data_IF_600273774132
#
_entry.id   IF_600273774132
#
_cell.length_a   1.000
_cell.length_b   1.000
_cell.length_c   1.000
_cell.angle_alpha   90.00
_cell.angle_beta   90.00
_cell.angle_gamma   90.00
#
_symmetry.space_group_name_H-M   'P 1'
#
loop_
_entity.id
_entity.type
_entity.pdbx_description
1 polymer ?
#
# COMPACT_ATOMS: atom_id res chain seq x y z
N UNK A 1 37.41 -6.10 -34.86
CA UNK A 1 36.44 -4.59 -34.11
C UNK A 1 35.08 -4.92 -33.91
N UNK A 2 34.21 -5.05 -35.25
CA UNK A 2 32.92 -5.35 -35.30
C UNK A 2 32.38 -6.48 -34.25
N UNK A 3 33.02 -7.92 -34.41
CA UNK A 3 32.93 -8.95 -33.83
C UNK A 3 32.71 -8.41 -31.99
N UNK A 4 33.48 -7.72 -32.14
CA UNK A 4 33.78 -7.16 -30.70
C UNK A 4 32.71 -6.16 -30.50
N UNK A 5 32.18 -5.39 -31.06
CA UNK A 5 30.96 -4.31 -30.44
C UNK A 5 29.83 -5.17 -30.47
N UNK A 6 29.26 -6.24 -31.86
CA UNK A 6 27.93 -7.10 -31.86
C UNK A 6 28.02 -7.96 -30.24
N UNK A 7 29.24 -8.37 -29.56
CA UNK A 7 29.16 -9.12 -28.62
C UNK A 7 28.91 -8.26 -27.43
N UNK A 8 29.46 -6.89 -27.02
CA UNK A 8 29.40 -6.51 -26.12
C UNK A 8 27.96 -5.79 -26.45
N UNK A 9 27.21 -5.64 -27.18
CA UNK A 9 25.83 -4.95 -27.60
C UNK A 9 24.71 -5.60 -27.30
N UNK A 10 25.24 -7.12 -27.52
CA UNK A 10 24.37 -8.07 -27.20
C UNK A 10 24.35 -8.39 -25.59
N UNK A 11 25.41 -8.24 -24.78
CA UNK A 11 25.27 -8.49 -23.80
C UNK A 11 24.50 -7.18 -22.66
N UNK A 12 24.91 -6.14 -23.27
CA UNK A 12 23.97 -5.14 -23.02
C UNK A 12 22.98 -4.90 -23.16
N UNK A 13 22.28 -5.58 -23.96
CA UNK A 13 20.87 -6.21 -24.46
C UNK A 13 20.51 -6.97 -23.06
N UNK A 14 20.67 -7.44 -23.19
CA UNK A 14 20.54 -9.11 -22.01
C UNK A 14 20.41 -8.40 -20.55
N UNK A 15 21.75 -7.68 -20.29
CA UNK A 15 21.39 -7.39 -19.07
C UNK A 15 20.24 -6.48 -18.66
N UNK A 16 20.36 -5.60 -20.08
CA UNK A 16 18.91 -4.51 -19.98
C UNK A 16 17.80 -5.10 -19.37
N UNK A 17 17.45 -6.37 -20.17
CA UNK A 17 16.36 -7.30 -20.34
C UNK A 17 16.06 -7.93 -19.03
N UNK A 18 17.68 -8.30 -18.50
CA UNK A 18 17.42 -8.97 -17.29
C UNK A 18 17.16 -8.07 -16.31
N UNK A 19 17.56 -7.04 -15.53
CA UNK A 19 17.22 -5.47 -15.11
C UNK A 19 16.11 -4.98 -15.53
N UNK A 20 15.24 -5.14 -16.56
CA UNK A 20 14.20 -4.85 -16.85
C UNK A 20 12.87 -6.13 -16.37
N UNK A 21 13.21 -6.96 -16.24
CA UNK A 21 12.29 -8.17 -15.94
C UNK A 21 12.71 -7.98 -14.05
N UNK A 22 13.92 -8.25 -13.52
CA UNK A 22 13.99 -8.33 -12.17
C UNK A 22 14.46 -7.42 -11.52
N UNK A 23 14.41 -6.12 -11.65
CA UNK A 23 15.04 -5.28 -11.49
C UNK A 23 16.75 -5.43 -11.23
N UNK A 24 16.79 -4.44 -11.10
CA UNK A 24 18.50 -3.99 -11.02
C UNK A 24 18.78 -4.60 -8.74
N UNK A 25 17.98 -4.27 -7.86
CA UNK A 25 18.56 -4.36 -6.95
C UNK A 25 17.83 -6.11 -6.21
N UNK A 26 18.98 -7.16 -5.80
CA UNK A 26 18.10 -7.80 -5.01
C UNK A 26 17.68 -7.59 -3.76
N UNK A 27 16.41 -7.92 -3.57
CA UNK A 27 15.28 -7.28 -2.72
C UNK A 27 15.94 -8.35 -1.56
N UNK A 28 16.57 -9.37 -1.52
CA UNK A 28 16.72 -10.17 -0.45
C UNK A 28 18.04 -9.64 0.43
N UNK A 29 19.28 -9.20 -0.42
CA UNK A 29 19.91 -8.16 -0.22
C UNK A 29 19.41 -6.75 0.76
N UNK A 30 18.35 -6.97 1.13
CA UNK A 30 17.20 -5.36 1.80
C UNK A 30 16.62 -6.10 3.59
N UNK A 31 16.76 -7.41 3.21
CA UNK A 31 16.31 -8.89 4.08
C UNK A 31 14.88 -8.17 4.31
N UNK A 32 14.43 -8.05 2.93
CA UNK A 32 12.92 -8.24 2.35
C UNK A 32 12.65 -9.73 2.18
N UNK A 33 11.28 -9.66 2.86
CA UNK A 33 10.50 -11.13 2.38
C UNK A 33 10.06 -11.53 0.88
N UNK A 34 11.23 -11.70 0.04
CA UNK A 34 10.34 -11.98 -1.21
C UNK A 34 10.24 -13.26 -1.89
N UNK A 35 9.92 -13.90 -2.17
CA UNK A 35 9.61 -15.38 -3.11
C UNK A 35 10.66 -15.07 -4.61
N UNK A 36 11.50 -15.59 -4.17
CA UNK A 36 12.86 -15.82 -5.17
C UNK A 36 12.35 -16.28 -7.04
N UNK A 37 11.14 -16.82 -6.77
CA UNK A 37 10.90 -17.49 -7.76
C UNK A 37 10.89 -17.13 -9.64
N UNK A 38 10.11 -15.87 -10.18
CA UNK A 38 9.89 -15.20 -10.98
C UNK A 38 11.53 -14.88 -11.67
N UNK A 39 12.27 -14.77 -11.11
CA UNK A 39 13.94 -14.11 -11.18
C UNK A 39 14.51 -15.20 -12.37
N UNK A 40 14.28 -16.39 -11.57
CA UNK A 40 15.01 -17.99 -11.91
C UNK A 40 14.45 -17.99 -13.66
N UNK A 41 12.96 -17.69 -13.62
CA UNK A 41 12.35 -18.17 -14.70
C UNK A 41 12.44 -17.70 -16.29
N UNK A 42 13.00 -16.60 -15.58
CA UNK A 42 13.61 -15.17 -17.07
C UNK A 42 15.09 -15.26 -17.77
N UNK A 43 14.71 -15.95 -18.56
CA UNK A 43 16.08 -16.32 -19.80
C UNK A 43 16.17 -14.72 -20.43
N UNK A 44 17.38 -13.56 -20.34
CA UNK A 44 17.26 -12.75 -20.92
C UNK A 44 17.66 -13.35 -22.79
N UNK A 45 18.66 -14.20 -22.70
CA UNK A 45 19.50 -14.74 -23.93
C UNK A 45 18.51 -15.73 -24.68
N UNK A 46 17.84 -16.36 -23.84
CA UNK A 46 16.66 -17.17 -24.66
C UNK A 46 15.41 -15.85 -25.39
N UNK A 47 15.13 -15.28 -24.75
CA UNK A 47 13.91 -14.28 -24.84
C UNK A 47 15.02 -13.53 -26.03
N UNK A 48 16.05 -12.72 -26.10
CA UNK A 48 16.60 -12.05 -27.09
C UNK A 48 16.95 -12.78 -28.43
N UNK A 49 17.81 -14.15 -28.39
CA UNK A 49 17.98 -14.67 -29.63
C UNK A 49 16.31 -15.01 -30.23
N UNK A 50 15.48 -15.58 -29.48
CA UNK A 50 14.12 -15.69 -30.39
C UNK A 50 13.24 -14.19 -30.99
N UNK A 51 13.40 -12.99 -30.35
CA UNK A 51 13.42 -11.92 -30.84
C UNK A 51 14.21 -11.28 -32.02
N UNK A 52 15.66 -11.93 -31.93
CA UNK A 52 16.42 -11.67 -33.45
C UNK A 52 15.96 -12.45 -34.28
N UNK A 53 15.63 -14.26 -34.14
CA UNK A 53 15.26 -14.64 -35.25
C UNK A 53 14.20 -14.35 -36.00
N UNK A 54 12.80 -13.50 -35.17
CA UNK A 54 11.81 -13.03 -35.16
C UNK A 54 12.11 -11.97 -36.20
N UNK A 55 13.05 -11.26 -36.18
CA UNK A 55 13.34 -9.83 -36.53
C UNK A 55 12.27 -8.93 -35.66
N UNK A 56 11.78 -8.94 -34.55
CA UNK A 56 11.13 -8.41 -33.57
C UNK A 56 11.64 -8.05 -32.29
N UNK A 57 12.64 -7.38 -32.25
CA UNK A 57 13.15 -6.89 -30.86
C UNK A 57 11.86 -6.68 -30.18
N UNK A 58 11.01 -5.67 -30.00
CA UNK A 58 10.18 -5.48 -29.71
C UNK A 58 8.99 -6.23 -28.65
N UNK A 59 9.20 -8.09 -29.06
CA UNK A 59 8.70 -8.81 -28.70
C UNK A 59 9.49 -9.33 -27.46
N UNK A 60 10.72 -9.02 -27.14
CA UNK A 60 11.71 -9.35 -26.46
C UNK A 60 11.48 -7.74 -24.77
N UNK A 61 11.70 -6.55 -25.38
CA UNK A 61 11.17 -5.90 -24.85
C UNK A 61 9.56 -6.12 -24.19
N UNK A 62 8.23 -6.59 -24.65
CA UNK A 62 7.70 -7.10 -23.78
C UNK A 62 7.60 -8.35 -22.98
N UNK A 63 8.22 -9.70 -23.12
CA UNK A 63 8.34 -10.20 -22.64
C UNK A 63 9.31 -9.65 -20.98
N UNK A 64 10.22 -9.00 -21.27
CA UNK A 64 11.07 -8.60 -19.82
C UNK A 64 10.16 -7.29 -19.39
N UNK A 65 9.32 -6.94 -19.83
CA UNK A 65 8.32 -5.92 -19.10
C UNK A 65 7.58 -6.36 -18.39
N UNK A 66 7.25 -5.88 -16.61
CA UNK A 66 6.52 -6.47 -16.33
C UNK A 66 4.84 -5.71 -16.43
N UNK A 67 3.66 -7.40 -16.63
CA UNK A 67 2.24 -7.02 -17.50
C UNK A 67 1.58 -6.21 -16.40
N UNK A 68 1.72 -5.60 -14.77
CA UNK A 68 0.93 -5.53 -13.91
C UNK A 68 0.25 -3.84 -14.72
N UNK A 69 -0.76 -3.80 -14.78
CA UNK A 69 -1.23 -2.16 -15.60
C UNK A 69 -0.59 -1.24 -14.80
N UNK A 70 -0.37 -1.26 -13.35
CA UNK A 70 0.30 -0.14 -12.32
C UNK A 70 1.76 0.37 -12.90
N UNK A 71 2.37 -0.79 -13.58
CA UNK A 71 3.38 -0.25 -14.05
C UNK A 71 3.74 0.46 -15.45
N UNK A 72 2.69 0.31 -16.31
CA UNK A 72 2.50 1.28 -17.61
C UNK A 72 2.42 2.31 -17.31
N UNK A 73 1.23 2.59 -16.38
CA UNK A 73 0.71 3.72 -15.49
C UNK A 73 2.49 4.48 -14.59
N UNK A 74 3.15 4.12 -14.48
CA UNK A 74 4.68 4.30 -13.49
C UNK A 74 4.75 4.61 -14.51
N UNK A 75 5.38 4.16 -15.58
CA UNK A 75 6.31 4.62 -16.53
C UNK A 75 5.79 5.75 -17.62
N UNK A 76 4.48 5.61 -17.82
CA UNK A 76 3.87 7.17 -18.38
C UNK A 76 4.19 8.26 -17.10
N UNK A 77 3.90 8.22 -16.02
CA UNK A 77 3.84 9.23 -14.89
C UNK A 77 5.38 9.72 -14.56
N UNK A 78 6.39 8.57 -14.32
CA UNK A 78 7.93 8.70 -15.31
C UNK A 78 7.75 9.80 -15.93
N UNK A 79 7.71 9.35 -17.57
CA UNK A 79 7.84 10.50 -18.59
C UNK A 79 7.97 11.91 -18.69
N UNK A 80 6.05 11.60 -17.90
CA UNK A 80 5.46 12.87 -17.46
C UNK A 80 6.44 13.69 -16.87
N UNK A 81 6.90 13.22 -15.34
CA UNK A 81 7.77 14.33 -14.64
C UNK A 81 9.13 14.11 -15.00
N UNK A 82 9.73 13.57 -15.91
CA UNK A 82 11.04 14.05 -16.40
C UNK A 82 10.44 15.14 -17.18
N UNK A 83 9.84 15.15 -18.46
CA UNK A 83 9.87 16.15 -18.90
C UNK A 83 9.31 17.33 -18.66
N UNK A 84 8.29 17.41 -17.04
CA UNK A 84 9.27 18.82 -16.44
C UNK A 84 10.08 19.14 -15.43
N UNK A 85 11.39 18.59 -15.88
CA UNK A 85 12.70 18.67 -14.53
C UNK A 85 13.11 19.94 -15.32
N UNK A 86 13.00 21.01 -14.56
CA UNK A 86 13.38 22.01 -14.25
C UNK A 86 12.58 23.48 -14.92
N UNK A 87 11.12 22.99 -14.86
CA UNK A 87 10.13 23.62 -14.76
C UNK A 87 9.92 24.99 -14.16
N UNK A 88 10.02 26.15 -14.65
CA UNK A 88 10.09 27.46 -13.88
C UNK A 88 9.23 27.36 -12.92
N UNK A 89 7.60 27.06 -12.88
CA UNK A 89 7.08 26.67 -11.84
C UNK A 89 7.63 26.55 -10.20
N UNK A 90 8.08 25.60 -10.40
CA UNK A 90 8.90 25.23 -8.96
C UNK A 90 10.35 25.95 -8.76
N UNK A 91 10.63 26.74 -9.06
CA UNK A 91 11.99 27.74 -9.19
C UNK A 91 11.73 28.23 -7.80
N UNK A 92 11.08 28.65 -7.06
CA UNK A 92 10.70 28.93 -5.86
C UNK A 92 9.33 28.44 -4.85
N UNK A 93 10.07 28.49 -3.53
CA UNK A 93 8.59 27.67 -2.87
C UNK A 93 7.37 28.88 -2.92
N UNK A 94 6.44 27.67 -2.18
CA UNK A 94 5.36 28.97 -2.25
C UNK A 94 5.20 29.70 -0.85
N UNK A 95 4.79 30.65 -1.11
CA UNK A 95 4.70 31.72 0.38
C UNK A 95 4.49 30.89 1.69
N UNK A 96 4.86 31.15 3.04
CA UNK A 96 4.06 30.93 3.90
C UNK A 96 2.18 31.39 4.03
N UNK A 97 1.61 29.66 4.52
CA UNK A 97 -0.31 29.85 4.90
C UNK A 97 -0.01 30.85 6.02
N UNK A 98 -1.53 31.70 5.85
CA UNK A 98 -1.61 32.67 6.74
C UNK A 98 -1.61 32.23 7.82
N UNK A 99 -1.93 32.92 9.37
CA UNK A 99 -2.02 31.98 10.39
C UNK A 99 -3.30 31.27 10.25
N UNK A 100 -4.51 30.76 10.08
CA UNK A 100 -5.48 29.86 9.78
C UNK A 100 -4.62 28.94 9.29
N UNK A 101 -3.88 28.77 8.91
CA UNK A 101 -3.33 27.75 8.15
C UNK A 101 -3.82 26.85 7.15
N UNK A 102 -4.78 27.75 6.30
CA UNK A 102 -5.31 26.79 5.05
C UNK A 102 -5.92 28.62 4.50
N UNK A 103 -5.67 28.29 3.12
CA UNK A 103 -7.15 29.25 1.92
C UNK A 103 -7.99 28.78 1.37
N UNK A 104 -9.42 28.88 2.03
CA UNK A 104 -10.49 28.87 1.65
C UNK A 104 -11.00 29.56 0.19
N UNK A 105 -12.02 29.17 -0.45
CA UNK A 105 -12.73 29.62 -1.57
C UNK A 105 -12.94 30.94 -1.38
N UNK A 106 -12.47 31.63 -2.60
CA UNK A 106 -12.61 33.08 -2.80
C UNK A 106 -11.34 34.30 -1.82
N UNK A 107 -10.74 33.41 -1.25
CA UNK A 107 -9.70 33.71 -0.44
C UNK A 107 -8.50 34.43 -1.40
N UNK A 108 -7.59 35.35 -1.27
CA UNK A 108 -6.38 36.01 -1.86
C UNK A 108 -5.12 35.17 -0.92
N UNK A 109 -4.62 35.01 -1.55
CA UNK A 109 -3.29 34.75 -1.52
C UNK A 109 -1.98 34.72 -2.85
N UNK A 110 -0.91 35.00 -2.10
CA UNK A 110 0.31 35.62 -3.33
C UNK A 110 0.69 34.18 -4.06
N UNK A 111 0.31 32.58 -3.74
CA UNK A 111 0.96 32.16 -3.92
C UNK A 111 0.29 30.96 -5.17
N UNK A 112 -1.12 31.91 -5.30
CA UNK A 112 -2.24 31.25 -6.30
C UNK A 112 -1.80 31.09 -7.61
N UNK A 113 -1.14 31.96 -8.12
CA UNK A 113 -0.84 31.56 -9.30
C UNK A 113 -0.04 30.53 -9.48
N UNK A 114 1.06 30.43 -8.88
CA UNK A 114 2.45 29.48 -8.78
C UNK A 114 1.67 28.02 -8.79
N UNK A 115 0.45 27.78 -7.53
CA UNK A 115 -0.16 26.44 -7.67
C UNK A 115 -1.04 26.27 -9.16
N UNK A 116 -1.41 27.55 -9.65
CA UNK A 116 -2.18 27.61 -10.98
C UNK A 116 -1.34 26.80 -11.95
N UNK A 117 0.18 27.15 -11.79
CA UNK A 117 0.74 26.48 -13.17
C UNK A 117 1.30 25.52 -12.68
N UNK A 118 1.68 25.28 -11.36
CA UNK A 118 1.76 23.68 -10.82
C UNK A 118 0.76 22.61 -11.44
N UNK A 119 -0.65 22.84 -11.35
CA UNK A 119 -1.57 22.21 -11.33
C UNK A 119 -1.80 22.09 -12.94
N UNK A 120 -1.74 22.82 -13.47
CA UNK A 120 -2.13 23.06 -15.45
C UNK A 120 -0.65 22.42 -15.39
N UNK A 121 0.62 22.15 -15.27
CA UNK A 121 1.94 21.55 -16.02
C UNK A 121 1.57 20.00 -15.06
N UNK A 122 1.09 19.85 -14.15
CA UNK A 122 0.72 18.22 -13.27
C UNK A 122 -0.07 17.65 -14.22
N UNK A 123 -1.20 18.68 -15.37
CA UNK A 123 -2.48 18.22 -15.61
C UNK A 123 -3.63 18.14 -14.76
N UNK A 124 -3.58 19.04 -13.72
CA UNK A 124 -5.05 18.88 -12.91
C UNK A 124 -5.25 19.58 -12.90
N UNK A 125 -4.89 20.63 -14.44
CA UNK A 125 -6.20 21.80 -14.41
C UNK A 125 -5.33 22.30 -15.93
N UNK A 126 -6.90 22.86 -16.28
CA UNK A 126 -5.99 24.05 -17.56
C UNK A 126 -5.27 24.75 -17.67
N UNK A 127 -4.64 24.95 -18.71
CA UNK A 127 -3.68 26.13 -18.83
C UNK A 127 -4.14 27.22 -18.22
N UNK A 128 -3.45 28.28 -17.43
CA UNK A 128 -4.07 29.62 -17.12
C UNK A 128 -3.37 30.63 -17.30
N UNK A 129 -3.30 32.27 -17.71
CA UNK A 129 -2.32 33.06 -17.91
C UNK A 129 -1.38 33.33 -16.63
N UNK A 130 -0.53 33.95 -17.32
CA UNK A 130 0.34 33.81 -16.02
C UNK A 130 0.17 35.10 -15.18
N UNK A 131 0.36 35.22 -13.57
CA UNK A 131 -0.15 35.88 -12.68
C UNK A 131 -1.49 35.74 -12.44
N UNK A 132 -2.47 34.98 -12.49
CA UNK A 132 -3.63 34.52 -12.07
C UNK A 132 -3.75 32.98 -11.79
N UNK A 133 -4.79 32.71 -11.15
CA UNK A 133 -5.63 33.67 -10.16
C UNK A 133 -4.98 34.36 -9.22
N UNK A 134 -5.65 35.52 -8.65
CA UNK A 134 -5.56 36.25 -7.19
C UNK A 134 -6.10 35.76 -6.01
N UNK A 135 -7.52 34.79 -6.29
CA UNK A 135 -8.22 34.30 -5.49
C UNK A 135 -7.85 32.69 -5.50
N UNK A 136 -8.65 32.37 -4.70
CA UNK A 136 -8.84 30.83 -5.13
C UNK A 136 -10.38 30.20 -5.54
N UNK A 137 -10.02 30.52 -6.78
CA UNK A 137 -11.52 30.21 -7.83
C UNK A 137 -11.70 28.96 -8.16
N UNK A 138 -13.07 28.30 -8.16
CA UNK A 138 -13.85 26.98 -8.47
C UNK A 138 -13.14 26.20 -9.09
N UNK A 139 -12.38 26.79 -9.88
CA UNK A 139 -11.55 26.23 -11.24
C UNK A 139 -9.90 25.58 -10.68
N UNK A 140 -9.67 26.37 -10.46
CA UNK A 140 -8.52 26.10 -9.32
C UNK A 140 -8.78 25.20 -7.94
N UNK A 141 -10.38 25.10 -7.15
CA UNK A 141 -10.61 24.06 -6.16
C UNK A 141 -10.79 22.86 -6.82
N UNK A 142 -10.77 22.41 -8.07
CA UNK A 142 -11.25 21.74 -8.64
C UNK A 142 -10.16 20.67 -9.17
N UNK A 143 -8.96 21.41 -9.66
CA UNK A 143 -7.80 21.22 -9.85
C UNK A 143 -7.09 20.54 -8.44
N UNK A 144 -7.17 21.22 -7.16
CA UNK A 144 -6.76 21.08 -6.09
C UNK A 144 -7.51 19.61 -5.82
N UNK A 145 -8.67 19.79 -5.95
CA UNK A 145 -9.43 18.23 -5.52
C UNK A 145 -8.81 17.69 -6.32
N UNK A 146 -8.30 17.20 -7.55
CA UNK A 146 -7.55 16.23 -8.72
C UNK A 146 -5.89 15.99 -8.24
N UNK A 147 -5.31 16.87 -7.45
CA UNK A 147 -4.12 17.07 -7.25
C UNK A 147 -4.42 15.99 -5.90
N UNK A 148 -5.50 16.64 -4.76
CA UNK A 148 -5.27 15.94 -3.67
C UNK A 148 -5.68 14.80 -3.49
N UNK A 149 -6.81 14.31 -4.45
CA UNK A 149 -7.41 12.70 -4.59
C UNK A 149 -6.43 11.99 -4.86
N UNK A 150 -5.35 12.32 -6.14
CA UNK A 150 -4.61 11.40 -6.45
C UNK A 150 -3.06 11.65 -5.69
N UNK A 151 -2.66 12.51 -4.73
CA UNK A 151 -1.70 12.50 -3.48
C UNK A 151 -2.40 11.94 -2.52
N UNK A 152 -3.33 10.79 -2.31
CA UNK A 152 -4.01 10.74 -1.26
C UNK A 152 -4.50 11.75 0.22
N UNK A 153 -4.32 12.74 -0.06
CA UNK A 153 -4.68 14.16 0.45
C UNK A 153 -6.24 13.92 1.00
N UNK A 154 -6.83 14.76 1.81
CA UNK A 154 -8.71 15.03 1.55
C UNK A 154 -9.11 16.19 0.44
N UNK A 155 -9.56 15.12 -0.47
CA UNK A 155 -9.71 16.23 -1.57
C UNK A 155 -10.61 16.83 -1.61
N UNK A 156 -10.68 17.96 -1.00
CA UNK A 156 -11.69 19.23 -0.08
C UNK A 156 -11.39 20.84 -1.36
N UNK A 157 -10.36 20.98 -2.02
CA UNK A 157 -9.99 21.53 -2.67
C UNK A 157 -9.85 23.05 -1.76
N UNK A 158 -9.09 22.66 -0.63
CA UNK A 158 -8.34 24.09 0.15
C UNK A 158 -7.22 23.55 -0.14
N UNK A 159 -6.18 24.49 0.30
CA UNK A 159 -5.00 24.26 0.61
C UNK A 159 -5.07 24.64 1.78
N UNK A 160 -4.26 23.56 2.25
CA UNK A 160 -3.93 23.33 3.32
C UNK A 160 -2.34 23.07 3.64
N UNK A 161 -1.63 22.82 4.75
CA UNK A 161 0.05 22.57 4.78
C UNK A 161 0.31 21.54 4.18
N UNK A 162 -0.62 20.27 4.49
CA UNK A 162 -0.23 18.99 3.79
C UNK A 162 -0.14 19.40 2.03
N UNK A 163 -1.56 19.98 1.39
CA UNK A 163 -1.20 20.33 0.05
C UNK A 163 -0.61 21.36 -0.26
N UNK A 164 -0.20 22.36 0.24
CA UNK A 164 1.45 23.18 0.15
C UNK A 164 2.30 22.21 0.09
N UNK A 165 2.64 21.69 0.83
CA UNK A 165 4.01 20.73 1.19
C UNK A 165 3.94 19.60 0.08
N UNK A 166 3.34 19.11 -0.20
CA UNK A 166 3.07 18.10 -1.61
C UNK A 166 3.44 18.69 -2.91
N UNK A 167 2.72 19.89 -3.42
CA UNK A 167 2.96 21.06 -4.53
C UNK A 167 4.29 21.57 -4.40
N UNK A 168 5.05 21.50 -2.91
CA UNK A 168 6.45 22.07 -3.52
C UNK A 168 7.73 21.13 -3.78
N UNK A 169 6.60 19.71 -3.52
CA UNK A 169 8.06 18.68 -3.99
C UNK A 169 8.20 18.79 -5.60
N UNK A 170 9.24 18.91 -6.01
CA UNK A 170 9.94 19.03 -7.53
C UNK A 170 9.70 18.04 -8.09
N UNK A 171 9.19 18.06 -9.20
CA UNK A 171 9.21 16.91 -10.21
C UNK A 171 10.35 16.13 -10.63
N UNK A 172 11.49 16.21 -10.23
CA UNK A 172 12.85 15.21 -10.32
C UNK A 172 12.69 14.42 -9.22
N UNK A 173 12.53 15.23 -7.62
CA UNK A 173 11.85 13.87 -6.73
C UNK A 173 11.24 13.38 -6.99
N UNK A 174 10.06 13.76 -7.37
CA UNK A 174 9.19 12.40 -7.81
C UNK A 174 8.94 11.86 -9.09
N UNK A 175 9.71 12.23 -9.80
CA UNK A 175 10.32 11.24 -10.89
C UNK A 175 11.20 10.18 -9.90
N UNK A 176 12.31 10.32 -9.46
CA UNK A 176 12.80 9.44 -8.94
C UNK A 176 12.14 8.46 -7.74
N UNK A 177 10.68 9.20 -7.16
CA UNK A 177 10.12 7.97 -6.41
C UNK A 177 9.28 6.84 -7.49
N UNK A 178 9.03 7.70 -8.79
CA UNK A 178 8.38 6.44 -9.90
C UNK A 178 9.15 6.03 -9.87
N UNK A 179 10.32 6.15 -10.15
CA UNK A 179 11.32 4.81 -10.57
C UNK A 179 12.07 3.88 -9.29
N UNK A 180 12.04 4.30 -7.91
CA UNK A 180 12.13 3.47 -7.30
C UNK A 180 10.67 2.23 -7.23
N UNK A 181 9.51 3.01 -7.48
CA UNK A 181 8.57 2.42 -7.38
C UNK A 181 8.42 1.43 -8.02
N UNK A 182 8.94 1.54 -9.65
CA UNK A 182 9.03 0.81 -10.80
C UNK A 182 9.79 -0.20 -10.76
N UNK A 183 11.00 -0.08 -10.16
CA UNK A 183 12.27 -1.05 -9.26
C UNK A 183 11.38 -1.96 -8.58
N UNK A 184 11.18 -1.48 -7.57
CA UNK A 184 10.14 -2.33 -6.41
C UNK A 184 9.09 -3.41 -7.21
N UNK A 185 8.47 -2.91 -8.49
CA UNK A 185 7.52 -3.57 -9.16
C UNK A 185 8.14 -4.24 -10.19
N UNK A 186 9.07 -4.67 -9.69
CA UNK A 186 10.30 -5.48 -10.31
C UNK A 186 10.06 -6.73 -9.58
N UNK A 187 10.28 -6.95 -7.91
CA UNK A 187 10.56 -8.00 -7.64
C UNK A 187 9.74 -8.76 -6.89
N UNK A 188 8.37 -8.63 -7.24
CA UNK A 188 6.96 -9.79 -7.26
C UNK A 188 6.43 -9.68 -8.68
N UNK A 189 6.50 -11.18 -8.74
CA UNK A 189 5.57 -11.09 -9.88
C UNK A 189 3.95 -10.81 -10.06
N UNK A 190 3.59 -9.86 -10.08
CA UNK A 190 2.32 -8.99 -10.26
C UNK A 190 1.50 -9.46 -11.32
N UNK A 191 1.07 -10.47 -11.13
CA UNK A 191 -0.05 -11.24 -12.37
C UNK A 191 0.27 -12.69 -12.11
N UNK A 192 -0.01 -13.40 -10.82
CA UNK A 192 -0.50 -14.81 -10.73
C UNK A 192 -1.46 -15.34 -10.26
N UNK A 193 -1.45 -16.77 -10.49
CA UNK A 193 -3.01 -17.50 -10.58
C UNK A 193 -4.14 -16.49 -11.28
N UNK A 194 -5.78 -17.02 -10.27
CA UNK A 194 -6.99 -16.19 -11.57
C UNK A 194 -7.15 -15.15 -10.45
N UNK A 195 -6.46 -14.95 -8.78
CA UNK A 195 -7.20 -13.91 -8.11
C UNK A 195 -5.87 -13.32 -7.67
N UNK A 196 -5.74 -12.11 -7.48
CA UNK A 196 -4.28 -11.66 -6.47
C UNK A 196 -5.00 -9.87 -5.93
N UNK A 197 -4.20 -9.96 -4.71
CA UNK A 197 -4.77 -8.61 -3.57
C UNK A 197 -3.14 -8.16 -2.84
N UNK A 198 -3.07 -6.68 -3.85
CA UNK A 198 -1.87 -6.14 -3.62
C UNK A 198 -2.41 -4.85 -2.21
N UNK A 199 -1.68 -5.04 -1.45
CA UNK A 199 -2.00 -4.01 -0.21
C UNK A 199 -0.97 -2.68 -0.68
N UNK A 200 -1.00 -1.94 -0.84
CA UNK A 200 0.14 -0.55 -1.31
C UNK A 200 0.36 0.14 -0.01
N UNK A 201 0.75 -0.22 1.01
CA UNK A 201 1.36 0.50 2.68
C UNK A 201 1.20 1.51 2.53
N UNK A 202 1.95 2.48 1.41
CA UNK A 202 2.34 3.96 1.55
C UNK A 202 1.00 4.61 0.91
N UNK A 203 0.17 4.29 0.20
CA UNK A 203 -0.99 4.74 -0.38
C UNK A 203 -2.36 4.26 0.89
N UNK A 204 -1.96 3.37 2.06
CA UNK A 204 -2.96 2.79 2.92
C UNK A 204 -4.36 1.97 2.00
N UNK A 205 -3.71 1.86 0.93
CA UNK A 205 -5.12 0.64 -0.16
C UNK A 205 -4.84 -0.47 -0.13
N UNK A 206 -5.76 -1.30 -0.15
CA UNK A 206 -5.50 -2.59 -0.71
C UNK A 206 -6.56 -2.90 -2.07
N UNK A 207 -6.00 -3.78 -2.84
CA UNK A 207 -6.87 -3.63 -4.82
C UNK A 207 -6.48 -5.37 -4.25
N UNK A 208 -7.88 -5.69 -5.03
CA UNK A 208 -8.11 -6.90 -5.52
C UNK A 208 -8.56 -6.96 -6.94
N UNK A 209 -7.39 -7.76 -7.68
CA UNK A 209 -7.55 -8.17 -9.05
C UNK A 209 -7.92 -9.35 -9.57
N UNK A 210 -8.89 -9.90 -10.67
CA UNK A 210 -8.82 -11.05 -11.37
C UNK A 210 -7.97 -11.01 -12.27
N UNK A 211 -7.68 -11.90 -12.73
CA UNK A 211 -6.35 -12.18 -13.67
C UNK A 211 -7.23 -13.05 -14.91
N UNK A 212 -7.43 -12.71 -16.26
CA UNK A 212 -8.36 -13.40 -17.16
C UNK A 212 -7.53 -13.13 -18.60
N UNK A 213 -7.12 -14.50 -18.81
CA UNK A 213 -6.66 -14.73 -20.45
C UNK A 213 -5.01 -13.28 -20.47
N UNK A 214 -4.56 -13.31 -18.96
CA UNK A 214 -3.34 -12.07 -18.75
C UNK A 214 -3.98 -10.76 -18.72
N UNK A 215 -5.01 -10.44 -18.25
CA UNK A 215 -5.81 -9.66 -18.61
C UNK A 215 -5.96 -8.91 -16.74
N UNK A 216 -5.57 -8.06 -16.36
CA UNK A 216 -5.57 -7.81 -14.99
C UNK A 216 -6.84 -6.97 -14.59
N UNK A 217 -7.69 -7.24 -14.13
CA UNK A 217 -8.82 -6.47 -13.97
C UNK A 217 -9.31 -6.34 -12.35
N UNK A 218 -9.30 -5.35 -12.53
CA UNK A 218 -9.88 -4.64 -10.78
C UNK A 218 -10.77 -4.77 -9.97
N UNK A 219 -11.21 -5.58 -8.91
CA UNK A 219 -12.67 -5.86 -8.81
C UNK A 219 -12.83 -5.56 -7.43
N UNK A 220 -11.77 -5.17 -6.86
CA UNK A 220 -12.19 -4.35 -5.02
C UNK A 220 -11.06 -3.57 -5.19
N UNK A 221 -11.35 -2.60 -4.07
CA UNK A 221 -10.66 -1.22 -4.06
C UNK A 221 -11.08 -0.86 -2.52
N UNK A 222 -10.41 -0.57 -1.41
CA UNK A 222 -10.78 -0.52 -0.22
C UNK A 222 -9.66 0.43 0.44
N UNK A 223 -10.01 1.07 1.69
CA UNK A 223 -8.86 1.66 2.82
C UNK A 223 -8.30 0.37 3.45
N UNK A 224 -7.24 0.86 3.91
CA UNK A 224 -6.51 -0.26 5.03
C UNK A 224 -5.94 0.49 6.31
N UNK A 225 -5.43 0.34 7.03
CA UNK A 225 -4.45 0.88 8.44
C UNK A 225 -3.52 0.08 8.36
N UNK A 226 -2.15 0.30 8.06
CA UNK A 226 -0.89 -0.98 8.37
C UNK A 226 -0.21 -0.58 9.53
N UNK A 227 0.70 -0.72 9.51
CA UNK A 227 2.32 -0.71 10.65
C UNK A 227 2.27 0.35 10.59
N UNK A 228 2.75 0.80 12.14
CA UNK A 228 3.24 2.10 12.41
C UNK A 228 4.86 2.09 11.74
N UNK A 229 5.12 3.34 11.02
CA UNK A 229 6.21 3.38 10.08
C UNK A 229 7.49 3.28 10.47
N UNK A 230 7.96 4.02 11.88
CA UNK A 230 8.79 3.48 12.59
C UNK A 230 9.14 2.00 13.64
N UNK A 231 8.11 2.20 14.33
CA UNK A 231 8.35 0.77 15.81
C UNK A 231 7.48 -0.70 14.53
N UNK A 232 6.48 -0.93 14.24
CA UNK A 232 6.23 -2.10 13.93
C UNK A 232 5.24 -1.56 12.37
N UNK A 233 6.26 -1.78 12.02
CA UNK A 233 6.14 -1.23 10.44
C UNK A 233 5.72 -2.62 9.70
N UNK A 234 4.63 -2.67 8.56
CA UNK A 234 3.75 -3.81 7.57
C UNK A 234 4.83 -4.44 6.88
N UNK A 235 6.01 -5.10 6.75
CA UNK A 235 7.07 -5.86 6.09
C UNK A 235 6.07 -6.42 4.54
N UNK A 236 7.42 -6.14 3.93
CA UNK A 236 7.06 -6.44 2.67
C UNK A 236 7.51 -7.82 1.96
N UNK A 237 6.54 -8.72 1.32
CA UNK A 237 6.47 -10.06 0.75
C UNK A 237 5.16 -10.25 0.30
N UNK A 238 5.25 -11.65 0.05
CA UNK A 238 4.00 -12.19 -1.20
C UNK A 238 3.81 -13.16 -0.54
N UNK A 239 2.63 -13.76 -0.36
CA UNK A 239 2.23 -15.24 0.29
C UNK A 239 0.90 -15.53 0.02
N UNK A 240 0.46 -16.56 -0.18
CA UNK A 240 -0.43 -17.24 -0.99
C UNK A 240 -1.76 -17.63 0.37
N UNK A 241 -2.96 -16.93 -0.06
CA UNK A 241 -3.81 -16.52 1.16
C UNK A 241 -4.78 -18.39 1.05
N UNK A 242 -4.63 -18.75 2.36
CA UNK A 242 -4.94 -19.98 3.06
C UNK A 242 -6.34 -20.33 3.34
N UNK A 243 -6.61 -19.14 4.07
CA UNK A 243 -8.06 -19.41 4.62
C UNK A 243 -8.61 -18.22 4.98
N UNK A 244 -10.07 -18.30 5.16
CA UNK A 244 -10.50 -16.88 5.56
C UNK A 244 -11.21 -18.13 7.22
N UNK A 245 -10.73 -16.85 8.15
CA UNK A 245 -11.64 -17.44 9.82
C UNK A 245 -12.77 -16.41 9.81
N UNK A 246 -13.69 -16.65 10.24
CA UNK A 246 -14.95 -15.85 10.36
C UNK A 246 -15.36 -16.50 12.25
N UNK A 247 -15.49 -14.66 12.46
CA UNK A 247 -15.79 -14.97 14.03
C UNK A 247 -14.34 -14.87 14.93
N UNK A 248 -13.19 -14.89 14.62
CA UNK A 248 -12.03 -15.39 15.11
C UNK A 248 -11.80 -15.08 16.50
N UNK A 249 -11.42 -15.94 17.39
CA UNK A 249 -10.64 -15.44 18.72
C UNK A 249 -9.17 -14.57 18.15
N UNK A 250 -8.86 -14.21 18.59
CA UNK A 250 -7.63 -13.31 19.19
C UNK A 250 -6.96 -13.43 20.25
N UNK A 251 -6.17 -14.46 19.51
CA UNK A 251 -4.65 -14.96 20.77
C UNK A 251 -3.70 -13.37 20.64
N UNK A 252 -3.22 -12.98 21.96
CA UNK A 252 -3.01 -11.62 21.98
C UNK A 252 -1.52 -11.78 21.89
N UNK A 253 -0.90 -11.53 20.76
CA UNK A 253 0.71 -11.65 20.75
C UNK A 253 1.49 -11.06 22.43
N UNK A 254 2.51 -11.77 22.74
CA UNK A 254 3.09 -11.76 23.89
C UNK A 254 3.82 -9.87 23.89
N UNK A 255 4.07 -9.34 23.08
CA UNK A 255 4.92 -7.73 22.99
C UNK A 255 3.22 -6.96 23.45
N UNK A 256 2.42 -7.35 22.93
CA UNK A 256 1.04 -6.37 22.68
C UNK A 256 0.50 -6.86 24.27
N UNK A 257 0.57 -8.46 24.79
CA UNK A 257 0.28 -8.69 26.38
C UNK A 257 1.03 -7.94 27.02
N UNK A 258 2.06 -7.89 27.01
CA UNK A 258 2.95 -7.24 28.06
C UNK A 258 3.16 -5.75 27.97
N UNK A 259 3.26 -4.79 26.92
CA UNK A 259 3.44 -3.69 26.72
C UNK A 259 1.89 -2.88 26.90
N UNK A 260 0.45 -3.45 26.63
CA UNK A 260 -0.50 -2.93 26.38
C UNK A 260 -1.73 -3.47 27.41
N UNK A 261 -1.77 -4.89 27.11
CA UNK A 261 -3.19 -5.56 27.78
C UNK A 261 -3.14 -5.75 29.33
N UNK A 262 -2.00 -6.15 29.54
CA UNK A 262 -1.28 -6.76 31.38
C UNK A 262 -1.57 -5.30 32.06
N UNK A 263 -0.79 -4.18 31.36
CA UNK A 263 -0.48 -3.18 32.55
C UNK A 263 -2.20 -2.55 32.35
N UNK A 264 -3.07 -2.34 31.40
CA UNK A 264 -4.64 -2.19 31.27
C UNK A 264 -5.27 -2.73 32.22
N UNK A 265 -5.11 -4.29 32.09
CA UNK A 265 -5.62 -5.12 33.35
C UNK A 265 -5.57 -4.80 35.01
N UNK A 266 -3.97 -4.53 35.01
CA UNK A 266 -3.72 -4.07 36.11
C UNK A 266 -4.09 -2.61 36.97
N UNK A 267 -4.12 -2.30 35.72
CA UNK A 267 -5.01 -0.88 36.12
C UNK A 267 -6.27 -0.67 36.34
N UNK A 268 -7.03 -1.69 35.76
CA UNK A 268 -8.37 -2.02 36.28
C UNK A 268 -9.02 -3.64 35.26
N UNK A 269 -9.22 -4.28 36.54
CA UNK A 269 -9.45 -5.71 36.68
C UNK A 269 -10.47 -5.69 35.64
N UNK A 270 -11.59 -5.10 36.17
CA UNK A 270 -12.64 -5.21 34.72
C UNK A 270 -12.38 -5.15 33.32
N UNK A 271 -11.74 -4.16 32.70
CA UNK A 271 -11.00 -4.71 31.48
C UNK A 271 -10.81 -5.81 31.17
N UNK A 272 -10.70 -6.78 31.43
CA UNK A 272 -10.72 -8.24 31.23
C UNK A 272 -11.96 -8.37 30.79
N UNK A 273 -12.94 -8.36 31.72
CA UNK A 273 -14.48 -9.19 30.86
C UNK A 273 -15.12 -8.03 30.19
N UNK A 274 -14.89 -6.64 30.50
CA UNK A 274 -15.28 -5.95 29.42
C UNK A 274 -14.58 -5.95 27.88
N UNK A 275 -13.69 -6.76 28.12
CA UNK A 275 -13.39 -6.59 26.36
C UNK A 275 -13.17 -8.02 26.24
N UNK A 276 -13.67 -8.95 26.67
CA UNK A 276 -14.09 -10.72 26.37
C UNK A 276 -12.95 -11.18 26.58
N UNK A 277 -11.61 -10.87 27.43
CA UNK A 277 -10.34 -11.26 27.37
C UNK A 277 -10.42 -13.05 28.18
N UNK A 278 -9.67 -13.83 27.93
CA UNK A 278 -9.13 -14.76 28.48
C UNK A 278 -7.83 -15.15 28.77
N UNK A 279 -7.75 -15.87 29.80
CA UNK A 279 -6.60 -16.68 30.25
C UNK A 279 -6.47 -18.32 29.74
N UNK A 280 -5.56 -19.00 28.54
CA UNK A 280 -5.63 -19.77 27.93
C UNK A 280 -4.15 -20.31 29.06
N UNK A 281 -4.34 -21.61 29.49
CA UNK A 281 -2.82 -22.64 29.93
C UNK A 281 -3.44 -23.44 29.72
N UNK A 282 -2.67 -24.59 28.92
CA UNK A 282 -2.99 -25.53 28.33
C UNK A 282 -4.46 -25.57 27.89
N UNK A 283 -5.00 -26.92 28.52
CA UNK A 283 -7.17 -26.87 27.85
C UNK A 283 -7.52 -26.02 29.15
N UNK A 284 -7.11 -24.91 30.12
CA UNK A 284 -7.73 -24.34 31.30
C UNK A 284 -8.10 -22.85 30.63
N UNK A 285 -9.26 -22.43 30.53
CA UNK A 285 -9.26 -21.27 30.40
C UNK A 285 -9.86 -20.50 31.39
N UNK A 286 -9.20 -19.16 32.13
CA UNK A 286 -9.32 -18.47 33.37
C UNK A 286 -10.04 -16.96 32.90
N UNK A 287 -10.95 -16.49 33.87
CA UNK A 287 -11.50 -14.88 33.39
C UNK A 287 -11.12 -14.13 34.46
N UNK A 288 -10.28 -15.29 35.17
CA UNK A 288 -9.51 -14.04 36.25
C UNK A 288 -8.42 -13.41 36.07
N UNK A 289 -8.50 -11.99 36.42
CA UNK A 289 -7.15 -11.32 35.94
C UNK A 289 -5.73 -11.33 37.55
N UNK A 290 -5.92 -12.59 38.34
CA UNK A 290 -5.25 -12.85 39.21
C UNK A 290 -3.74 -12.43 39.07
N UNK A 291 -3.22 -12.26 39.81
CA UNK A 291 -1.39 -12.07 39.57
C UNK A 291 -0.68 -13.27 39.10
N UNK A 292 -1.24 -14.19 39.95
CA UNK A 292 -0.42 -15.61 39.54
C UNK A 292 -0.90 -15.78 37.94
N UNK A 293 -2.59 -15.47 37.05
CA UNK A 293 -2.67 -15.85 35.74
C UNK A 293 -1.65 -14.64 34.94
N UNK A 294 -1.66 -13.88 35.41
CA UNK A 294 -0.88 -12.68 34.37
C UNK A 294 0.49 -12.88 34.95
N UNK A 295 1.44 -13.29 35.83
CA UNK A 295 2.45 -13.87 35.42
C UNK A 295 2.54 -15.14 35.01
N UNK A 296 1.61 -16.11 34.71
CA UNK A 296 1.58 -17.51 33.98
C UNK A 296 1.92 -17.08 32.28
N UNK A 297 1.49 -15.82 32.15
CA UNK A 297 1.50 -14.97 30.37
C UNK A 297 2.60 -13.88 30.38
N UNK A 298 3.13 -13.47 31.14
CA UNK A 298 4.09 -13.22 31.34
C UNK A 298 5.94 -13.87 31.01
N UNK A 299 5.55 -15.24 31.82
CA UNK A 299 6.68 -16.33 31.49
C UNK A 299 6.84 -17.17 30.63
N UNK A 300 5.19 -17.07 30.11
CA UNK A 300 5.09 -17.35 28.20
C UNK A 300 4.08 -19.01 28.65
N UNK A 301 4.09 -19.49 29.76
CA UNK A 301 3.14 -20.86 30.75
C UNK A 301 1.57 -20.06 30.18
N UNK A 302 0.99 -19.47 29.91
CA UNK A 302 -0.08 -19.18 29.51
C UNK A 302 -0.26 -17.98 28.62
N UNK A 303 -1.85 -17.79 27.68
CA UNK A 303 -1.95 -16.55 26.80
C UNK A 303 -3.02 -15.67 26.87
N UNK A 304 -2.86 -14.59 26.62
CA UNK A 304 -4.51 -14.06 26.58
C UNK A 304 -5.16 -14.51 25.42
N UNK A 305 -6.14 -14.81 25.39
CA UNK A 305 -7.50 -14.42 24.10
C UNK A 305 -8.31 -13.73 24.19
N UNK A 306 -8.49 -12.79 22.87
CA UNK A 306 -9.88 -12.44 23.55
C UNK A 306 -10.88 -12.96 22.44
N UNK A 307 -12.47 -13.14 23.12
CA UNK A 307 -13.44 -13.85 22.31
C UNK A 307 -14.37 -13.30 21.00
N UNK A 308 -14.51 -13.92 20.21
CA UNK A 308 -15.31 -13.31 19.22
C UNK A 308 -16.37 -12.42 19.85
N UNK A 309 -16.50 -11.37 18.88
CA UNK A 309 -17.94 -10.55 19.20
C UNK A 309 -17.18 -9.16 19.15
N UNK A 310 -18.75 -8.01 19.12
CA UNK A 310 -18.10 -6.77 18.41
C UNK A 310 -17.01 -5.58 19.22
N UNK A 311 -16.44 -6.54 20.15
CA UNK A 311 -15.42 -5.55 21.19
C UNK A 311 -13.71 -6.73 20.55
N UNK A 312 -14.08 -7.42 19.47
CA UNK A 312 -12.49 -8.31 19.36
C UNK A 312 -11.60 -7.40 18.46
N UNK A 313 -10.65 -7.13 18.88
CA UNK A 313 -9.54 -6.39 18.11
C UNK A 313 -9.49 -6.59 16.47
N UNK A 314 -9.75 -8.19 16.26
CA UNK A 314 -10.15 -8.37 15.13
C UNK A 314 -10.71 -8.16 14.39
N UNK A 315 -12.06 -8.06 15.15
CA UNK A 315 -13.22 -7.83 14.07
C UNK A 315 -14.17 -9.16 14.08
N UNK A 316 -14.53 -9.38 12.87
CA UNK A 316 -15.55 -10.43 12.34
C UNK A 316 -14.90 -11.28 11.67
N UNK A 317 -13.92 -10.77 10.80
CA UNK A 317 -13.25 -11.96 9.65
C UNK A 317 -11.74 -11.57 10.28
N UNK A 318 -11.14 -12.37 9.77
CA UNK A 318 -9.40 -12.58 9.46
C UNK A 318 -9.42 -13.47 8.18
N UNK A 319 -8.35 -13.19 7.35
CA UNK A 319 -7.65 -13.68 6.33
C UNK A 319 -6.20 -14.06 6.26
N UNK A 320 -6.04 -15.50 6.59
CA UNK A 320 -4.67 -15.94 6.79
C UNK A 320 -3.71 -16.63 5.74
N UNK A 321 -2.70 -16.00 5.74
CA UNK A 321 -1.73 -16.89 4.59
C UNK A 321 -0.45 -17.05 5.83
N UNK A 322 0.30 -18.20 5.29
CA UNK A 322 1.55 -18.97 5.70
C UNK A 322 2.88 -17.87 6.01
N UNK A 323 2.97 -17.30 7.36
CA UNK A 323 4.71 -16.24 7.12
C UNK A 323 4.63 -16.63 8.91
N UNK A 324 6.06 -16.16 8.84
CA UNK A 324 6.71 -16.13 10.19
C UNK A 324 6.96 -14.69 11.39
N UNK A 325 5.87 -13.79 10.44
CA UNK A 325 6.05 -12.26 10.85
C UNK A 325 4.84 -12.39 11.80
N UNK A 326 3.70 -13.19 12.19
CA UNK A 326 2.96 -13.12 12.09
C UNK A 326 1.84 -11.95 11.52
N UNK A 327 1.92 -11.46 10.63
CA UNK A 327 1.09 -10.58 9.83
C UNK A 327 0.08 -11.41 9.23
N UNK A 328 -1.49 -10.90 9.10
CA UNK A 328 -2.51 -11.43 8.47
C UNK A 328 -3.24 -9.65 8.14
N UNK A 329 -4.34 -10.18 7.02
CA UNK A 329 -5.22 -9.07 6.80
C UNK A 329 -6.91 -9.61 7.81
N UNK A 330 -7.33 -7.91 8.30
CA UNK A 330 -8.52 -8.45 9.15
C UNK A 330 -9.10 -7.20 9.31
N UNK A 331 -10.31 -7.26 10.05
CA UNK A 331 -11.69 -6.40 10.23
C UNK A 331 -11.13 -5.58 11.80
N UNK A 332 -12.10 -4.44 11.47
CA UNK A 332 -11.50 -4.40 13.40
C UNK A 332 -12.53 -3.30 13.41
N UNK A 333 -13.17 -3.37 14.90
CA UNK A 333 -14.54 -2.31 15.48
C UNK A 333 -14.08 -1.00 15.36
N UNK A 334 -12.97 -0.97 15.22
CA UNK A 334 -12.44 1.05 14.99
C UNK A 334 -12.64 1.42 13.85
N UNK A 335 -13.99 1.26 13.25
CA UNK A 335 -13.60 1.53 12.21
C UNK A 335 -14.00 3.14 11.41
N UNK A 336 -13.95 4.39 12.35
CA UNK A 336 -13.80 5.67 12.38
C UNK A 336 -12.06 5.98 11.79
N UNK A 337 -11.10 5.27 12.18
CA UNK A 337 -10.17 5.43 11.82
C UNK A 337 -9.64 5.28 10.31
N UNK A 338 -10.30 4.42 9.65
CA UNK A 338 -10.15 4.06 8.20
C UNK A 338 -10.53 5.70 7.66
N UNK A 339 -11.43 6.90 8.29
CA UNK A 339 -11.63 8.38 7.93
C UNK A 339 -10.45 9.32 7.79
N UNK A 340 -9.51 8.77 8.59
CA UNK A 340 -7.91 9.78 8.76
C UNK A 340 -7.10 9.76 7.05
N UNK A 341 -6.41 10.40 6.97
CA UNK A 341 -5.06 10.44 6.00
C UNK A 341 -4.24 9.22 5.64
N UNK A 342 -3.70 9.93 7.10
CA UNK A 342 -2.37 9.09 7.76
C UNK A 342 -2.76 8.00 8.50
N UNK A 343 -2.81 6.47 7.99
CA UNK A 343 -3.21 5.22 8.60
C UNK A 343 -2.40 3.89 9.37
N UNK A 344 -1.19 5.10 9.47
CA UNK A 344 -0.21 3.52 10.01
C UNK A 344 0.18 3.72 11.26
N UNK A 345 -1.04 2.77 11.88
CA UNK A 345 -1.87 2.85 13.39
C UNK A 345 -1.81 1.29 13.79
N UNK A 346 -1.87 0.46 13.11
CA UNK A 346 -1.39 -1.10 13.77
C UNK A 346 0.19 -1.40 14.35
N UNK A 347 0.02 -2.67 14.85
CA UNK A 347 1.34 -3.25 15.06
C UNK A 347 1.44 -4.36 14.13
N UNK A 348 1.64 -3.57 12.78
CA UNK A 348 2.16 -4.77 12.03
C UNK A 348 0.77 -5.69 10.91
N UNK A 349 0.06 -6.13 11.12
CA UNK A 349 -1.57 -6.57 10.64
C UNK A 349 -1.79 -5.47 9.86
N UNK A 350 -2.87 -5.49 8.76
CA UNK A 350 -2.83 -4.82 7.94
C UNK A 350 -4.68 -4.88 8.26
N UNK A 351 -5.56 -3.94 8.81
CA UNK A 351 -7.38 -3.98 9.02
C UNK A 351 -7.48 -3.30 7.83
N UNK A 352 -8.63 -4.39 7.56
CA UNK A 352 -9.67 -3.78 6.05
C UNK A 352 -10.97 -3.38 6.61
N UNK A 353 -11.29 -2.15 5.12
CA UNK A 353 -12.47 -1.36 6.03
C UNK A 353 -13.73 -2.42 5.53
N UNK A 354 -13.84 -3.02 4.22
CA UNK A 354 -14.71 -3.62 3.72
C UNK A 354 -14.60 -5.42 3.56
N UNK A 355 -14.41 -5.82 4.85
CA UNK A 355 -14.06 -7.29 5.42
C UNK A 355 -15.25 -8.28 4.47
N UNK A 356 -16.52 -8.20 4.46
CA UNK A 356 -17.06 -8.62 3.78
C UNK A 356 -16.96 -9.11 2.24
N UNK A 357 -16.98 -7.55 1.63
CA UNK A 357 -16.33 -7.47 0.08
C UNK A 357 -15.38 -8.14 -0.44
N UNK A 358 -14.24 -8.34 0.85
CA UNK A 358 -13.05 -8.43 0.19
C UNK A 358 -13.22 -10.63 0.65
N UNK A 359 -14.32 -10.79 1.47
CA UNK A 359 -13.69 -12.50 2.04
C UNK A 359 -15.13 -12.93 0.67
N UNK A 360 -15.93 -12.15 0.09
CA UNK A 360 -16.60 -12.46 -1.00
C UNK A 360 -16.14 -12.69 -1.89
N UNK A 361 -14.81 -11.88 -2.44
CA UNK A 361 -13.87 -11.75 -3.46
C UNK A 361 -12.87 -12.72 -3.13
N UNK A 362 -12.61 -13.49 -2.61
CA UNK A 362 -11.75 -14.83 -2.31
C UNK A 362 -12.40 -15.84 -2.21
N UNK A 363 -13.63 -15.97 -1.82
CA UNK A 363 -14.06 -17.29 -1.64
C UNK A 363 -15.22 -17.57 -2.96
N UNK A 364 -15.47 -16.53 -3.82
CA UNK A 364 -16.52 -16.48 -5.13
C UNK A 364 -16.43 -17.87 -5.76
N UNK A 365 -15.48 -18.67 -5.79
CA UNK A 365 -15.62 -19.84 -6.45
C UNK A 365 -16.21 -20.99 -5.75
N UNK A 366 -16.85 -20.78 -4.55
CA UNK A 366 -17.54 -21.49 -3.49
C UNK A 366 -18.86 -20.82 -3.64
N UNK A 367 -19.99 -21.20 -4.16
CA UNK A 367 -21.39 -20.21 -4.11
C UNK A 367 -22.23 -20.67 -3.35
N UNK A 368 -21.83 -21.42 -1.93
CA UNK A 368 -22.57 -21.49 -1.19
C UNK A 368 -21.80 -20.34 0.03
N UNK A 369 -20.53 -19.55 -0.29
CA UNK A 369 -20.37 -18.56 0.48
C UNK A 369 -21.00 -17.06 0.28
N UNK A 370 -22.68 -17.48 0.30
CA UNK A 370 -23.29 -15.97 -0.34
C UNK A 370 -22.97 -14.76 0.85
N UNK A 371 -23.39 -13.44 0.15
CA UNK A 371 -23.38 -12.40 1.11
C UNK A 371 -23.53 -12.63 2.48
N UNK A 372 -25.20 -12.86 2.55
CA UNK A 372 -25.88 -13.11 3.54
C UNK A 372 -25.03 -13.86 4.44
N UNK A 373 -24.71 -15.21 4.28
CA UNK A 373 -23.95 -16.20 5.08
C UNK A 373 -22.58 -15.21 5.80
N UNK A 374 -21.76 -14.80 4.97
CA UNK A 374 -20.86 -13.93 5.40
C UNK A 374 -20.88 -13.13 6.59
N UNK A 375 -22.10 -12.10 5.97
CA UNK A 375 -21.98 -11.57 7.40
C UNK A 375 -23.18 -11.59 8.71
N UNK A 376 -23.40 -13.37 8.79
CA UNK A 376 -23.89 -13.54 9.80
C UNK A 376 -22.75 -14.06 10.90
#
# INVERSE_FOLDING_TARGET
QAASLDARLHQAVQRYLTDLHNGRVDPRTLKENYKDDHRKDFDASVVLNQALDNGDLGQAWKAATPSFPAYASLRKALHQLQALSGHAAWNSQLPALPKSGRIAAGQEWAGLPVVAQRLAALGDMAAVPAGTPATLTPALREGLKAFQARHSLSANGLLDRKTVDALNIKPEARAEQVALAMERARWTPLAQGKRMIVVNVPQFRLYGYEIDQGKVIPKVSMRVIVGKSLDTRTPMFDEDMTYVEFSPYWNVPISIARSETIPRIKRDPGYMARQGFEIVQGNSVSSSPSAANLNAVLNGSARIRQKPGPRNALGDVKFMFPNNMNIYLHHTPSTGLFNRDKRDLSHGCVRVEEPVQLAQFVLQDDPSWTKERISK
#
